data_IF_071128147875
#
_entry.id   IF_071128147875
#
_cell.length_a   1.000
_cell.length_b   1.000
_cell.length_c   1.000
_cell.angle_alpha   90.00
_cell.angle_beta   90.00
_cell.angle_gamma   90.00
#
_symmetry.space_group_name_H-M   'P 1'
#
loop_
_entity.id
_entity.type
_entity.pdbx_description
1 polymer ?
#
# COMPACT_ATOMS: atom_id res chain seq x y z
N UNK A 1 -22.62 6.32 6.21
CA UNK A 1 -22.16 7.91 7.17
C UNK A 1 -23.62 8.29 6.60
N UNK A 2 -23.91 8.76 5.80
CA UNK A 2 -25.50 9.37 5.74
C UNK A 2 -26.72 8.37 6.45
N UNK A 3 -26.75 7.06 6.33
CA UNK A 3 -27.89 6.18 7.36
C UNK A 3 -27.27 6.41 8.74
N UNK A 4 -26.04 6.72 9.46
CA UNK A 4 -25.28 6.23 11.04
C UNK A 4 -25.89 7.87 11.26
N UNK A 5 -25.73 9.55 10.72
CA UNK A 5 -26.36 10.76 10.89
C UNK A 5 -27.76 10.77 11.28
N UNK A 6 -29.07 10.33 10.36
CA UNK A 6 -29.89 9.86 10.65
C UNK A 6 -30.47 9.42 11.58
N UNK A 7 -29.93 8.27 11.99
CA UNK A 7 -29.91 7.25 13.49
C UNK A 7 -29.64 8.16 14.23
N UNK A 8 -28.73 8.48 14.51
CA UNK A 8 -28.03 9.59 15.79
C UNK A 8 -28.57 10.64 16.09
N UNK A 9 -29.38 11.29 14.37
CA UNK A 9 -30.34 12.44 14.76
C UNK A 9 -31.37 12.43 15.60
N UNK A 10 -32.36 10.95 15.12
CA UNK A 10 -33.80 10.63 16.36
C UNK A 10 -33.12 10.27 17.56
N UNK A 11 -32.30 9.49 17.69
CA UNK A 11 -31.56 9.05 18.96
C UNK A 11 -31.13 10.28 19.98
N UNK A 12 -30.57 11.05 19.84
CA UNK A 12 -30.48 12.46 19.70
C UNK A 12 -31.22 13.53 19.84
N UNK A 13 -32.24 13.70 19.46
CA UNK A 13 -33.47 14.92 19.78
C UNK A 13 -34.37 14.57 20.88
N UNK A 14 -34.45 12.83 21.35
CA UNK A 14 -34.96 12.30 22.74
C UNK A 14 -34.16 12.63 23.89
N UNK A 15 -32.79 12.52 23.99
CA UNK A 15 -32.53 12.64 25.34
C UNK A 15 -31.53 13.59 25.75
N UNK A 16 -31.45 13.53 27.10
CA UNK A 16 -31.04 15.11 27.97
C UNK A 16 -29.50 15.44 27.36
N UNK A 17 -29.30 16.34 27.88
CA UNK A 17 -27.87 16.93 27.13
C UNK A 17 -26.73 16.33 27.74
N UNK A 18 -26.61 15.89 29.04
CA UNK A 18 -26.04 15.25 29.69
C UNK A 18 -25.36 13.64 28.88
N UNK A 19 -26.61 12.88 27.76
CA UNK A 19 -26.28 11.84 27.55
C UNK A 19 -25.63 12.18 26.16
N UNK A 20 -26.41 13.39 25.69
CA UNK A 20 -25.70 13.50 24.10
C UNK A 20 -24.25 13.97 23.98
N UNK A 21 -23.36 15.08 25.24
CA UNK A 21 -22.18 14.64 25.44
C UNK A 21 -21.88 13.12 25.42
N UNK A 22 -21.94 12.97 25.90
CA UNK A 22 -21.49 10.98 26.69
C UNK A 22 -21.29 10.35 25.29
N UNK A 23 -22.56 10.23 24.15
CA UNK A 23 -22.33 9.70 22.98
C UNK A 23 -21.74 10.32 22.11
N UNK A 24 -21.44 11.53 22.26
CA UNK A 24 -20.36 12.34 21.41
C UNK A 24 -18.78 11.78 21.77
N UNK A 25 -19.02 11.79 22.54
CA UNK A 25 -17.46 11.25 23.27
C UNK A 25 -17.35 9.74 23.20
N UNK A 26 -17.82 8.87 23.26
CA UNK A 26 -18.06 7.72 22.62
C UNK A 26 -17.95 7.86 21.22
N UNK A 27 -18.87 8.00 20.22
CA UNK A 27 -18.74 8.10 19.20
C UNK A 27 -17.51 8.55 18.46
N UNK A 28 -17.26 9.48 19.34
CA UNK A 28 -15.71 10.20 18.81
C UNK A 28 -14.04 9.57 19.47
N UNK A 29 -14.63 8.55 20.35
CA UNK A 29 -13.65 7.46 20.81
C UNK A 29 -13.60 6.18 19.50
N UNK A 30 -14.58 6.04 19.29
CA UNK A 30 -15.00 4.94 18.40
C UNK A 30 -14.47 5.45 16.86
N UNK A 31 -14.16 6.13 16.79
CA UNK A 31 -13.73 7.18 15.45
C UNK A 31 -12.54 7.12 15.30
N UNK A 32 -11.77 6.37 15.57
CA UNK A 32 -10.23 6.03 15.95
C UNK A 32 -10.34 5.04 15.61
N UNK A 33 -9.51 5.22 14.02
CA UNK A 33 -8.95 4.18 12.97
C UNK A 33 -7.85 3.74 13.81
N UNK A 34 -7.81 2.22 13.96
CA UNK A 34 -6.95 1.26 14.42
C UNK A 34 -5.64 1.17 13.40
N UNK A 35 -5.64 1.89 12.59
CA UNK A 35 -4.00 2.69 11.31
C UNK A 35 -3.53 3.69 12.31
N UNK A 36 -3.73 4.40 13.32
CA UNK A 36 -3.22 5.49 14.00
C UNK A 36 -2.04 4.92 14.73
N UNK A 37 -1.85 3.80 15.27
CA UNK A 37 -0.91 3.26 16.29
C UNK A 37 0.40 2.42 15.77
N UNK A 38 1.52 3.01 16.05
CA UNK A 38 2.72 2.61 15.57
C UNK A 38 3.42 1.20 16.35
N UNK A 39 2.49 1.01 17.45
CA UNK A 39 3.47 0.30 18.12
C UNK A 39 2.38 -1.44 17.96
N UNK A 40 1.21 -1.23 16.92
CA UNK A 40 0.87 -2.89 16.21
C UNK A 40 1.32 -3.27 15.43
N UNK A 41 1.88 -2.25 14.70
CA UNK A 41 2.82 -2.46 12.93
C UNK A 41 3.70 -4.40 13.55
N UNK A 42 4.11 -4.66 14.57
CA UNK A 42 4.83 -6.03 14.91
C UNK A 42 4.37 -6.89 15.25
N UNK A 43 3.16 -6.41 15.20
CA UNK A 43 2.14 -7.85 15.55
C UNK A 43 1.05 -7.75 14.88
N UNK A 44 1.06 -8.78 13.83
CA UNK A 44 0.11 -8.74 13.10
C UNK A 44 -1.44 -9.48 13.33
N UNK A 45 -0.93 -10.61 14.28
CA UNK A 45 -2.24 -11.04 14.96
C UNK A 45 -3.23 -10.46 15.92
N UNK A 46 -2.37 -9.18 16.60
CA UNK A 46 -2.82 -8.57 17.78
C UNK A 46 -4.14 -7.42 17.14
N UNK A 47 -3.79 -7.05 15.98
CA UNK A 47 -4.77 -6.38 15.16
C UNK A 47 -6.04 -6.65 15.36
N UNK A 48 -6.02 -7.77 14.66
CA UNK A 48 -7.29 -8.61 14.29
C UNK A 48 -7.93 -9.00 15.71
N UNK A 49 -7.21 -9.38 16.76
CA UNK A 49 -7.80 -9.42 17.71
C UNK A 49 -8.56 -8.17 18.31
N UNK A 50 -7.60 -7.38 17.98
CA UNK A 50 -8.05 -5.79 18.56
C UNK A 50 -9.65 -5.10 17.99
N UNK A 51 -9.54 -5.54 16.26
CA UNK A 51 -10.18 -5.57 15.83
C UNK A 51 -11.28 -6.08 16.16
N UNK A 52 -11.90 -7.43 16.69
CA UNK A 52 -12.75 -8.35 16.47
C UNK A 52 -12.84 -8.17 18.13
N UNK A 53 -12.03 -8.11 19.06
CA UNK A 53 -12.91 -7.21 20.07
C UNK A 53 -13.20 -5.91 19.89
N UNK A 54 -13.18 -5.07 19.50
CA UNK A 54 -13.60 -3.90 19.22
C UNK A 54 -15.02 -3.49 18.68
N UNK A 55 -14.98 -4.55 17.52
CA UNK A 55 -16.18 -5.30 17.10
C UNK A 55 -17.12 -5.64 17.94
N UNK A 56 -16.96 -6.44 18.46
CA UNK A 56 -17.82 -7.58 19.73
C UNK A 56 -17.91 -6.16 20.86
N UNK A 57 -17.40 -5.53 21.62
CA UNK A 57 -17.17 -4.48 22.86
C UNK A 57 -18.60 -3.54 22.10
N UNK A 58 -18.53 -2.85 20.85
CA UNK A 58 -19.48 -2.14 19.83
C UNK A 58 -20.60 -3.42 20.06
N UNK A 59 -20.97 -4.37 19.66
CA UNK A 59 -22.50 -4.93 19.65
C UNK A 59 -22.81 -5.05 20.92
N UNK A 60 -21.77 -5.49 21.95
CA UNK A 60 -22.28 -5.49 22.60
C UNK A 60 -23.05 -4.52 23.47
N UNK A 61 -22.59 -3.35 23.29
CA UNK A 61 -22.93 -2.04 23.62
C UNK A 61 -24.43 -1.66 23.34
N UNK A 62 -24.25 -1.81 21.46
CA UNK A 62 -25.41 -1.66 21.12
C UNK A 62 -26.55 -2.58 21.86
N UNK A 63 -26.70 -3.92 22.28
CA UNK A 63 -27.48 -5.17 23.01
C UNK A 63 -27.56 -4.58 24.02
N UNK A 64 -26.44 -4.20 24.91
CA UNK A 64 -26.98 -3.84 26.15
C UNK A 64 -27.74 -2.69 26.26
N UNK A 65 -27.64 -1.27 25.41
CA UNK A 65 -28.62 -0.10 25.43
C UNK A 65 -29.77 -0.83 25.04
N UNK A 66 -30.09 -1.53 23.84
CA UNK A 66 -31.06 -1.55 23.43
C UNK A 66 -32.03 -2.78 23.99
N UNK A 67 -31.32 -3.27 25.21
CA UNK A 67 -32.40 -4.44 26.15
C UNK A 67 -32.45 -3.44 27.27
N UNK A 68 -32.18 -2.63 27.54
CA UNK A 68 -32.05 -1.17 28.11
C UNK A 68 -33.52 -0.39 28.24
N UNK A 69 -33.17 0.10 27.06
CA UNK A 69 -34.63 0.85 26.28
C UNK A 69 -35.44 -0.09 25.88
N UNK A 70 -35.90 -1.26 25.61
CA UNK A 70 -36.63 -2.50 25.41
C UNK A 70 -37.35 -2.53 27.50
N UNK A 71 -36.34 -2.54 27.80
CA UNK A 71 -36.97 -2.63 29.25
C UNK A 71 -37.88 -1.75 29.93
N UNK A 72 -37.38 -0.98 28.84
CA UNK A 72 -38.10 0.69 29.39
C UNK A 72 -39.42 1.21 28.67
N UNK A 73 -39.66 0.25 27.32
CA UNK A 73 -41.12 0.44 26.55
C UNK A 73 -41.67 -0.82 26.15
N UNK A 74 -42.81 -0.43 27.04
CA UNK A 74 -44.02 -1.03 26.64
C UNK A 74 -44.14 -1.33 25.67
N UNK A 75 -43.84 -2.36 25.27
CA UNK A 75 -44.96 -2.68 23.77
C UNK A 75 -44.86 -1.82 22.55
N UNK A 76 -43.74 -1.53 21.59
CA UNK A 76 -44.04 -0.64 20.29
C UNK A 76 -43.23 -1.70 19.28
N UNK A 77 -44.09 -2.47 17.98
CA UNK A 77 -43.55 -3.06 17.22
C UNK A 77 -42.22 -2.48 16.01
N UNK A 78 -42.16 -0.83 16.31
CA UNK A 78 -41.38 0.11 15.54
C UNK A 78 -39.96 0.15 16.15
N UNK A 79 -40.14 -0.52 17.41
CA UNK A 79 -38.75 -0.95 18.62
C UNK A 79 -38.01 -1.75 17.74
N UNK A 80 -38.77 -3.04 17.48
CA UNK A 80 -38.23 -4.51 17.49
C UNK A 80 -38.01 -4.50 15.88
N UNK A 81 -38.30 -3.47 15.06
CA UNK A 81 -37.86 -3.64 13.60
C UNK A 81 -36.58 -2.62 13.49
N UNK A 82 -36.34 -2.03 14.07
CA UNK A 82 -35.34 -0.94 14.49
C UNK A 82 -34.05 -1.67 15.16
N UNK A 83 -34.44 -2.53 16.01
CA UNK A 83 -33.07 -3.11 16.29
C UNK A 83 -33.15 -3.88 15.14
N UNK A 84 -34.23 -5.15 15.21
CA UNK A 84 -33.72 -6.18 13.63
C UNK A 84 -32.80 -5.78 13.06
N UNK A 85 -33.40 -4.18 11.90
CA UNK A 85 -32.58 -3.46 11.09
C UNK A 85 -31.38 -3.47 11.61
N UNK A 86 -30.86 -2.62 12.57
CA UNK A 86 -29.39 -2.60 12.94
C UNK A 86 -28.81 -3.72 13.58
N UNK A 87 -29.46 -4.77 13.60
CA UNK A 87 -28.58 -6.21 13.86
C UNK A 87 -28.23 -7.16 12.50
N UNK A 88 -28.94 -6.55 11.62
CA UNK A 88 -28.50 -6.95 10.04
C UNK A 88 -27.74 -6.03 9.50
N UNK A 89 -27.89 -4.98 9.53
CA UNK A 89 -26.42 -3.82 9.21
C UNK A 89 -25.20 -4.34 9.93
N UNK A 90 -25.10 -4.12 10.81
CA UNK A 90 -24.21 -4.94 11.69
C UNK A 90 -23.81 -5.97 11.01
N UNK A 91 -24.49 -6.95 10.79
CA UNK A 91 -23.82 -8.51 10.35
C UNK A 91 -23.42 -7.92 8.77
N UNK A 92 -24.04 -7.38 8.04
CA UNK A 92 -23.50 -7.23 6.54
C UNK A 92 -22.11 -6.14 6.91
N UNK A 93 -21.87 -5.45 7.59
CA UNK A 93 -20.91 -4.74 7.88
C UNK A 93 -19.92 -5.95 8.16
N UNK A 94 -19.94 -6.70 9.17
CA UNK A 94 -18.90 -7.60 9.67
C UNK A 94 -18.64 -8.23 8.55
N UNK A 95 -19.42 -9.41 7.40
CA UNK A 95 -19.64 -9.61 6.18
C UNK A 95 -18.98 -9.15 5.35
N UNK A 96 -18.60 -7.88 5.51
CA UNK A 96 -17.84 -7.02 4.42
C UNK A 96 -16.49 -7.03 4.84
N UNK A 97 -16.32 -6.96 6.53
CA UNK A 97 -15.03 -6.23 6.81
C UNK A 97 -14.07 -7.77 6.43
N UNK A 98 -15.10 -9.14 6.56
CA UNK A 98 -14.06 -10.33 6.69
C UNK A 98 -14.04 -11.07 5.48
N UNK A 99 -15.02 -10.54 4.11
CA UNK A 99 -14.89 -10.76 3.03
C UNK A 99 -13.10 -9.87 2.81
N UNK A 100 -13.45 -8.72 2.93
CA UNK A 100 -12.06 -8.00 2.68
C UNK A 100 -10.95 -8.23 3.08
N UNK A 101 -10.86 -8.78 4.26
CA UNK A 101 -9.72 -9.22 4.94
C UNK A 101 -9.39 -11.11 4.07
N UNK A 102 -10.69 -11.98 3.67
CA UNK A 102 -10.00 -13.13 3.33
C UNK A 102 -9.17 -12.60 1.96
N UNK A 103 -10.73 -11.75 1.13
CA UNK A 103 -9.64 -11.27 -0.45
C UNK A 103 -8.26 -10.70 -0.29
N UNK A 104 -7.74 -9.95 1.24
CA UNK A 104 -6.55 -9.35 0.98
C UNK A 104 -5.46 -10.46 1.54
N UNK A 105 -6.19 -11.44 2.19
CA UNK A 105 -5.14 -12.88 2.36
C UNK A 105 -4.73 -13.99 1.12
N UNK A 106 -5.80 -13.72 0.52
CA UNK A 106 -5.63 -14.64 -0.99
C UNK A 106 -4.97 -14.02 -1.65
N UNK A 107 -5.20 -12.50 -1.62
CA UNK A 107 -4.09 -11.87 -2.87
C UNK A 107 -2.92 -11.82 -2.35
N UNK A 108 -2.58 -12.09 -1.19
CA UNK A 108 -1.06 -12.51 -0.56
C UNK A 108 -0.48 -13.65 -0.48
N UNK A 109 -1.44 -14.27 -1.12
CA UNK A 109 -1.12 -15.80 -1.11
C UNK A 109 -0.31 -15.93 -2.53
N UNK A 110 -1.55 -15.32 -3.66
CA UNK A 110 -1.16 -15.57 -4.57
C UNK A 110 -0.21 -14.46 -5.05
N UNK A 111 -0.01 -13.96 -4.18
CA UNK A 111 1.46 -12.91 -4.76
C UNK A 111 2.85 -13.88 -4.39
N UNK A 112 2.63 -14.80 -3.14
CA UNK A 112 3.77 -15.54 -2.55
C UNK A 112 3.88 -16.57 -3.89
N UNK A 113 2.79 -16.86 -4.30
CA UNK A 113 2.80 -18.33 -5.23
C UNK A 113 3.19 -18.13 -6.64
N UNK A 114 2.51 -16.51 -7.03
CA UNK A 114 3.37 -15.84 -7.87
C UNK A 114 4.95 -15.91 -7.99
N UNK A 115 5.39 -15.43 -7.53
CA UNK A 115 7.08 -15.72 -6.98
C UNK A 115 7.95 -16.91 -6.14
N UNK A 116 7.04 -18.09 -6.12
CA UNK A 116 7.36 -19.22 -5.67
C UNK A 116 8.06 -19.18 -4.20
N UNK A 117 7.56 -18.42 -3.80
CA UNK A 117 8.29 -17.99 -3.03
C UNK A 117 8.56 -18.03 -1.11
N UNK A 118 8.78 -19.47 -0.63
CA UNK A 118 8.75 -20.68 0.49
C UNK A 118 10.66 -20.21 0.55
N UNK A 119 11.32 -19.63 -0.47
CA UNK A 119 12.99 -19.80 -0.59
C UNK A 119 13.20 -18.63 -0.03
N UNK A 120 13.64 -17.65 0.85
CA UNK A 120 15.31 -16.84 1.14
C UNK A 120 15.02 -15.57 -0.26
N UNK A 121 13.97 -14.67 0.05
CA UNK A 121 14.34 -13.92 -0.56
C UNK A 121 15.48 -12.97 -0.43
N UNK A 122 15.88 -11.92 -1.68
CA UNK A 122 16.91 -11.00 -1.37
C UNK A 122 16.86 -10.39 -0.19
N UNK A 123 18.32 -10.26 0.58
CA UNK A 123 17.96 -9.63 2.23
C UNK A 123 17.51 -7.97 1.80
N UNK A 124 17.57 -7.44 0.87
CA UNK A 124 16.76 -6.06 0.74
C UNK A 124 15.18 -5.92 0.09
N UNK A 125 14.94 -7.05 -0.02
CA UNK A 125 13.06 -7.14 -0.16
C UNK A 125 12.53 -7.30 1.30
N UNK A 126 11.81 -6.52 1.32
CA UNK A 126 11.14 -6.01 2.67
C UNK A 126 9.85 -6.23 2.87
N UNK A 127 9.20 -5.82 1.51
CA UNK A 127 8.10 -6.80 1.52
C UNK A 127 7.24 -6.35 -0.09
N UNK A 128 6.49 -7.73 -0.28
CA UNK A 128 5.46 -8.13 -1.38
C UNK A 128 4.25 -7.07 -0.97
N UNK A 129 3.94 -6.57 -2.22
CA UNK A 129 2.11 -5.95 -1.70
C UNK A 129 1.40 -5.60 -3.05
N UNK A 130 0.10 -6.10 -3.55
CA UNK A 130 -0.56 -5.66 -4.49
C UNK A 130 -0.38 -4.02 -4.98
N UNK A 131 -0.95 -3.79 -6.06
CA UNK A 131 -1.14 -2.67 -6.64
C UNK A 131 -2.77 -2.22 -5.88
N UNK A 132 -3.50 -2.96 -5.68
CA UNK A 132 -4.41 -2.30 -4.81
C UNK A 132 -4.16 -1.92 -3.54
N UNK A 133 -2.84 -2.35 -2.91
CA UNK A 133 -3.05 -1.69 -1.61
C UNK A 133 -2.03 -0.41 -1.47
N UNK A 134 -1.87 0.15 -2.70
CA UNK A 134 -1.08 1.84 -3.23
C UNK A 134 -2.10 2.61 -2.59
N UNK A 135 -1.69 3.84 -2.34
CA UNK A 135 -2.25 4.81 -1.31
C UNK A 135 -3.47 4.53 -0.12
N UNK A 136 -3.50 3.16 0.09
CA UNK A 136 -4.53 2.79 1.22
C UNK A 136 -3.91 3.26 2.62
N UNK A 137 -2.99 3.79 2.82
CA UNK A 137 -3.07 4.52 4.20
C UNK A 137 -2.58 5.94 3.85
N UNK A 138 -3.01 6.87 4.84
CA UNK A 138 -3.05 7.78 5.08
C UNK A 138 -2.24 8.28 5.66
N UNK A 139 -1.12 9.60 5.46
CA UNK A 139 0.30 9.96 5.74
C UNK A 139 -0.30 11.37 6.18
N UNK A 140 -0.38 11.40 7.48
CA UNK A 140 -0.45 12.87 8.29
C UNK A 140 0.51 13.80 7.91
N UNK A 141 1.35 13.99 6.71
CA UNK A 141 2.31 14.93 6.36
C UNK A 141 2.31 14.91 5.00
N UNK A 142 0.98 14.73 4.24
CA UNK A 142 0.60 14.97 3.09
C UNK A 142 1.78 15.33 1.81
N UNK A 143 1.79 16.41 1.84
CA UNK A 143 2.97 17.82 1.21
C UNK A 143 4.56 17.62 0.95
N UNK A 144 4.70 17.33 3.02
CA UNK A 144 5.92 17.47 3.06
C UNK A 144 6.35 16.39 3.85
N UNK A 145 6.09 15.01 3.70
CA UNK A 145 6.41 13.57 4.29
C UNK A 145 7.96 13.64 3.83
N UNK A 146 9.11 13.34 4.84
CA UNK A 146 10.27 13.36 4.40
C UNK A 146 11.05 12.04 4.54
N UNK A 147 9.67 10.47 4.86
CA UNK A 147 9.55 9.02 5.59
C UNK A 147 10.34 8.89 3.72
N UNK A 148 11.35 8.17 4.02
CA UNK A 148 12.01 7.08 2.58
C UNK A 148 11.83 5.82 2.75
N UNK A 149 11.11 5.57 3.54
CA UNK A 149 10.51 4.03 4.23
C UNK A 149 9.68 3.52 2.59
N UNK A 150 10.41 2.66 1.89
CA UNK A 150 9.92 2.42 0.79
C UNK A 150 8.46 1.77 1.02
N UNK A 151 8.00 0.80 2.34
CA UNK A 151 6.26 0.32 2.66
C UNK A 151 6.05 1.61 2.74
N UNK A 152 6.11 2.74 3.19
CA UNK A 152 5.53 3.54 3.58
C UNK A 152 5.15 4.62 2.15
N UNK A 153 5.94 4.74 1.42
CA UNK A 153 5.66 5.50 -0.07
C UNK A 153 5.16 4.72 -0.82
N UNK A 154 4.84 3.02 -1.23
CA UNK A 154 4.27 2.77 -1.79
C UNK A 154 2.69 2.86 -0.91
N UNK A 155 2.69 2.51 -0.21
CA UNK A 155 1.17 2.38 0.59
C UNK A 155 0.53 4.07 0.50
N UNK A 156 1.47 5.27 0.98
CA UNK A 156 0.56 6.50 1.24
C UNK A 156 1.49 7.41 0.05
N UNK A 157 2.13 7.23 -0.49
CA UNK A 157 2.79 8.52 -1.71
C UNK A 157 2.56 7.72 -3.06
N UNK A 158 2.18 6.74 -3.45
CA UNK A 158 2.52 6.31 -4.71
C UNK A 158 3.05 7.27 -5.95
N UNK A 159 1.70 7.92 -6.02
CA UNK A 159 1.71 8.88 -6.76
C UNK A 159 2.73 10.53 -6.85
N UNK A 160 3.09 10.75 -5.27
CA UNK A 160 3.57 12.12 -4.92
C UNK A 160 4.97 12.20 -5.61
N UNK A 161 5.38 13.13 -6.55
CA UNK A 161 6.60 14.12 -7.19
C UNK A 161 7.10 14.12 -6.13
N UNK A 162 7.85 13.71 -5.32
CA UNK A 162 8.92 14.16 -4.33
C UNK A 162 10.22 14.41 -5.38
N UNK A 163 10.26 16.03 -5.26
CA UNK A 163 11.32 16.63 -6.00
C UNK A 163 12.25 16.31 -5.18
N UNK A 164 13.60 15.52 -5.59
CA UNK A 164 14.70 15.17 -4.93
C UNK A 164 15.57 16.96 -5.47
N UNK A 165 15.66 17.90 -4.02
CA UNK A 165 16.23 18.62 -4.26
C UNK A 165 17.95 18.24 -3.62
N UNK A 166 18.55 18.41 -4.68
CA UNK A 166 19.73 17.81 -3.95
C UNK A 166 20.76 18.61 -2.77
N UNK A 167 20.04 19.68 -2.71
CA UNK A 167 20.73 20.36 -1.23
C UNK A 167 19.47 19.96 -0.05
N UNK A 168 17.77 19.38 -0.25
CA UNK A 168 17.49 19.05 0.73
C UNK A 168 17.32 17.80 0.49
N UNK A 169 17.99 16.72 0.18
CA UNK A 169 18.29 15.13 0.29
C UNK A 169 18.16 14.86 1.59
N UNK A 170 17.54 13.85 2.01
CA UNK A 170 17.59 13.52 3.31
C UNK A 170 18.83 12.85 3.56
N UNK A 171 19.86 13.55 4.12
CA UNK A 171 21.16 13.02 4.40
C UNK A 171 20.32 12.05 5.43
N UNK A 172 20.95 10.86 5.48
CA UNK A 172 20.50 9.75 6.32
C UNK A 172 22.04 10.42 7.53
N UNK A 173 21.59 9.92 9.22
CA UNK A 173 22.99 10.47 10.06
C UNK A 173 23.86 10.65 9.63
N UNK A 174 24.80 9.67 8.55
CA UNK A 174 26.33 9.34 7.97
C UNK A 174 26.39 10.51 6.63
N UNK A 175 25.63 11.33 6.20
CA UNK A 175 25.61 12.15 4.96
C UNK A 175 25.27 11.50 3.46
N UNK A 176 24.88 10.47 3.05
CA UNK A 176 24.28 10.16 2.84
C UNK A 176 23.31 10.04 1.94
N UNK A 177 23.20 10.58 0.53
CA UNK A 177 22.29 11.12 -0.32
C UNK A 177 21.08 10.45 -0.97
N UNK A 178 19.98 9.86 -0.21
CA UNK A 178 18.90 8.98 -0.17
C UNK A 178 17.75 9.37 -1.05
N UNK A 179 17.36 8.59 -2.02
CA UNK A 179 16.30 8.54 -2.68
C UNK A 179 14.83 7.31 -3.03
N UNK A 180 13.67 7.85 -2.95
CA UNK A 180 13.00 6.67 -3.09
C UNK A 180 13.04 6.65 -4.70
N UNK A 181 12.75 6.06 -5.25
CA UNK A 181 12.57 5.32 -7.03
C UNK A 181 11.69 4.00 -7.27
N UNK A 182 11.08 4.30 -8.71
CA UNK A 182 10.23 3.12 -8.90
C UNK A 182 10.94 2.85 -10.04
N UNK A 183 11.41 1.23 -10.39
CA UNK A 183 11.26 0.34 -11.03
C UNK A 183 10.34 -0.54 -11.62
N UNK A 184 9.60 -0.28 -13.03
CA UNK A 184 8.87 -1.93 -13.81
C UNK A 184 9.66 -1.98 -14.57
N UNK A 185 9.02 -3.47 -14.61
CA UNK A 185 9.73 -4.66 -14.83
C UNK A 185 8.79 -5.57 -15.04
N UNK A 186 8.81 -7.07 -15.93
CA UNK A 186 7.98 -8.09 -16.07
C UNK A 186 8.47 -8.97 -14.99
N UNK A 187 7.32 -10.14 -14.43
CA UNK A 187 7.76 -11.11 -13.70
C UNK A 187 8.26 -11.93 -13.24
N UNK A 188 9.14 -11.94 -14.47
CA UNK A 188 10.16 -13.23 -14.87
C UNK A 188 11.44 -12.55 -14.49
N UNK A 189 11.25 -11.32 -15.16
CA UNK A 189 12.23 -10.65 -14.51
C UNK A 189 12.78 -10.01 -13.46
N UNK A 190 11.65 -10.00 -12.20
CA UNK A 190 11.35 -9.10 -11.25
C UNK A 190 11.51 -10.44 -10.16
N UNK A 191 11.91 -11.88 -10.63
CA UNK A 191 12.03 -13.15 -10.24
C UNK A 191 13.29 -13.33 -10.40
N UNK A 192 13.98 -13.07 -11.40
CA UNK A 192 15.54 -13.06 -11.59
C UNK A 192 15.74 -11.88 -11.19
N UNK A 193 15.74 -10.80 -10.51
CA UNK A 193 16.38 -9.73 -9.62
C UNK A 193 15.81 -9.77 -8.28
N UNK A 194 15.02 -11.24 -7.84
CA UNK A 194 14.85 -11.56 -6.79
C UNK A 194 15.79 -12.77 -6.38
N UNK A 195 16.18 -13.23 -7.33
CA UNK A 195 16.92 -14.89 -7.22
C UNK A 195 18.78 -14.21 -7.40
N UNK A 196 18.72 -13.31 -8.51
CA UNK A 196 20.54 -12.58 -8.19
C UNK A 196 20.25 -11.40 -7.46
N UNK A 197 19.90 -9.93 -8.21
CA UNK A 197 20.36 -9.16 -7.75
C UNK A 197 20.13 -7.86 -9.62
N UNK A 198 19.42 -6.62 -9.09
CA UNK A 198 19.31 -5.56 -10.33
C UNK A 198 20.89 -6.04 -10.92
N UNK A 199 20.69 -5.95 -12.51
CA UNK A 199 22.29 -5.67 -13.13
C UNK A 199 21.58 -4.43 -14.11
N UNK A 200 22.60 -3.46 -14.52
CA UNK A 200 22.44 -2.74 -15.22
C UNK A 200 22.12 -3.30 -16.64
N UNK A 201 21.34 -2.34 -17.23
CA UNK A 201 21.47 -2.69 -18.86
C UNK A 201 22.37 -2.29 -19.44
N UNK A 202 22.67 -3.04 -20.65
CA UNK A 202 23.60 -2.86 -21.96
C UNK A 202 23.05 -1.07 -22.44
N UNK A 203 21.84 -1.38 -22.62
CA UNK A 203 21.45 0.13 -23.54
C UNK A 203 20.49 1.41 -22.35
N UNK A 204 20.46 2.34 -23.25
CA UNK A 204 19.66 3.34 -22.37
C UNK A 204 19.86 5.04 -22.66
N UNK A 205 19.46 5.75 -22.37
CA UNK A 205 19.39 7.01 -22.99
C UNK A 205 20.45 7.79 -22.09
N UNK A 206 20.98 7.36 -21.24
CA UNK A 206 21.88 7.98 -19.96
C UNK A 206 23.43 6.68 -20.36
N UNK A 207 23.44 5.89 -21.02
CA UNK A 207 24.45 5.14 -21.16
C UNK A 207 23.87 3.58 -20.40
N UNK A 208 24.75 2.67 -20.49
CA UNK A 208 24.64 1.32 -19.36
C UNK A 208 24.29 1.72 -17.71
N UNK A 209 23.08 1.27 -17.48
CA UNK A 209 23.20 1.60 -15.59
C UNK A 209 21.46 0.95 -15.43
N UNK A 210 21.28 0.81 -14.04
CA UNK A 210 19.93 0.48 -13.40
C UNK A 210 19.26 2.06 -13.18
N UNK A 211 18.32 2.17 -14.51
CA UNK A 211 16.74 3.04 -14.67
C UNK A 211 16.21 3.14 -13.23
N UNK A 212 15.65 4.00 -12.50
CA UNK A 212 14.67 4.02 -11.67
C UNK A 212 13.76 5.19 -11.97
N UNK A 213 12.55 5.73 -12.32
CA UNK A 213 11.67 6.82 -12.11
C UNK A 213 11.15 7.08 -10.83
N UNK A 214 11.39 8.94 -10.99
CA UNK A 214 11.27 9.50 -9.25
C UNK A 214 9.51 9.64 -9.01
N UNK A 215 8.64 8.60 -9.94
CA UNK A 215 7.24 8.36 -9.24
C UNK A 215 6.80 7.21 -10.19
N UNK A 216 5.82 6.60 -9.21
CA UNK A 216 5.35 5.68 -9.86
C UNK A 216 4.34 5.51 -11.08
N UNK A 217 3.21 6.85 -11.39
CA UNK A 217 2.59 6.65 -13.07
C UNK A 217 3.81 7.19 -14.00
N UNK A 218 4.96 7.98 -14.23
CA UNK A 218 5.95 7.40 -15.10
C UNK A 218 6.18 6.38 -15.18
N UNK A 219 6.23 4.99 -14.55
CA UNK A 219 6.88 3.29 -14.89
C UNK A 219 5.64 2.97 -15.25
N UNK A 220 4.69 3.51 -15.32
CA UNK A 220 3.20 2.74 -16.22
C UNK A 220 3.05 4.01 -17.70
N UNK A 221 3.74 4.40 -18.17
CA UNK A 221 3.81 4.72 -19.37
C UNK A 221 5.04 4.37 -19.82
N UNK A 222 5.90 3.83 -19.07
CA UNK A 222 7.17 2.37 -19.60
C UNK A 222 6.32 1.42 -20.12
N UNK A 223 4.82 1.18 -19.85
CA UNK A 223 4.28 -0.18 -20.35
C UNK A 223 4.57 -0.37 -22.00
N UNK A 224 5.56 -1.26 -21.98
CA UNK A 224 6.11 -2.04 -23.21
C UNK A 224 5.65 -3.26 -22.88
N UNK A 225 4.51 -3.84 -23.73
CA UNK A 225 4.44 -5.02 -24.36
C UNK A 225 3.98 -6.26 -23.75
N UNK A 226 3.98 -6.09 -22.43
CA UNK A 226 3.00 -7.47 -21.60
C UNK A 226 1.82 -7.16 -21.10
N UNK A 227 1.20 -8.23 -21.61
CA UNK A 227 -0.54 -8.35 -21.86
C UNK A 227 -0.70 -9.32 -20.63
N UNK A 228 0.75 -9.16 -20.06
CA UNK A 228 0.50 -10.63 -18.24
C UNK A 228 0.33 -10.02 -17.50
N UNK A 229 0.87 -8.30 -17.58
CA UNK A 229 0.67 -7.48 -16.11
C UNK A 229 2.43 -7.77 -15.61
N UNK A 230 3.06 -6.93 -14.87
CA UNK A 230 4.48 -7.08 -14.39
C UNK A 230 4.40 -6.51 -12.83
N UNK A 231 5.70 -6.40 -12.28
CA UNK A 231 6.09 -6.00 -10.96
C UNK A 231 7.07 -4.39 -10.86
N UNK A 232 6.57 -3.50 -10.16
CA UNK A 232 7.22 -2.53 -9.84
C UNK A 232 7.98 -2.35 -8.32
N UNK A 233 9.43 -2.49 -8.92
CA UNK A 233 10.50 -1.88 -7.28
C UNK A 233 10.15 -0.46 -6.89
N UNK A 234 9.32 -0.54 -5.82
CA UNK A 234 9.66 0.76 -4.90
C UNK A 234 10.90 0.88 -4.13
N UNK A 235 11.92 1.55 -4.83
CA UNK A 235 13.33 1.05 -4.35
C UNK A 235 13.95 2.40 -3.40
N UNK A 236 14.74 2.14 -2.09
CA UNK A 236 15.40 3.23 -1.77
C UNK A 236 17.30 3.11 -1.72
N UNK A 237 17.57 4.27 -2.38
CA UNK A 237 18.51 4.08 -3.41
C UNK A 237 19.83 5.29 -2.27
N UNK A 238 21.23 5.16 -2.53
CA UNK A 238 22.15 5.53 -2.37
C UNK A 238 22.57 6.53 -3.68
N UNK A 239 22.19 7.50 -3.97
CA UNK A 239 22.52 8.48 -4.93
C UNK A 239 23.81 8.64 -4.78
N UNK A 240 24.39 8.32 -3.80
CA UNK A 240 25.94 9.59 -3.59
C UNK A 240 26.08 10.58 -3.92
N UNK A 241 27.16 10.88 -5.14
CA UNK A 241 27.70 12.24 -5.64
C UNK A 241 26.78 12.02 -6.86
N UNK A 242 25.85 13.06 -7.12
CA UNK A 242 24.83 13.25 -8.64
C UNK A 242 25.66 13.82 -9.37
N UNK A 243 25.21 13.56 -10.57
CA UNK A 243 25.60 14.46 -12.00
C UNK A 243 24.35 15.15 -12.53
N UNK A 244 23.61 15.98 -12.32
CA UNK A 244 22.34 16.61 -13.01
C UNK A 244 22.64 16.74 -14.10
N UNK A 245 21.65 15.96 -15.43
CA UNK A 245 21.58 16.30 -16.75
C UNK A 245 20.62 16.64 -17.22
N UNK A 246 20.51 17.88 -17.42
CA UNK A 246 19.27 18.50 -18.07
C UNK A 246 19.23 17.85 -20.03
N UNK A 247 19.95 17.09 -20.91
CA UNK A 247 19.61 17.00 -21.90
C UNK A 247 20.12 15.56 -22.26
N UNK A 248 19.53 14.76 -22.56
CA UNK A 248 19.47 13.16 -23.06
C UNK A 248 20.57 12.69 -23.58
N UNK A 249 21.78 13.67 -24.43
CA UNK A 249 22.65 13.65 -25.06
C UNK A 249 24.30 13.54 -24.32
N UNK A 250 23.58 13.21 -23.06
CA UNK A 250 25.30 13.51 -22.33
C UNK A 250 25.83 11.79 -21.78
N UNK A 251 26.76 11.30 -23.06
CA UNK A 251 27.50 10.16 -23.55
C UNK A 251 28.14 10.24 -23.00
N UNK A 252 28.84 11.25 -21.84
CA UNK A 252 30.31 11.28 -21.30
C UNK A 252 30.27 10.12 -19.94
N UNK A 253 31.46 9.48 -19.94
CA UNK A 253 31.59 8.60 -19.00
C UNK A 253 31.71 8.87 -17.74
N UNK A 254 30.80 9.56 -17.10
CA UNK A 254 31.06 10.14 -16.25
C UNK A 254 31.01 9.62 -14.83
N UNK A 255 30.78 8.21 -15.22
CA UNK A 255 30.45 7.28 -13.54
C UNK A 255 31.30 6.74 -12.83
N UNK A 256 32.74 7.41 -13.44
CA UNK A 256 34.07 7.46 -12.40
C UNK A 256 34.19 8.81 -11.55
N UNK A 257 33.37 9.90 -11.57
CA UNK A 257 33.46 10.84 -10.54
C UNK A 257 32.07 11.10 -9.97
N UNK A 258 31.43 10.33 -10.64
CA UNK A 258 29.89 10.61 -9.66
C UNK A 258 28.94 8.64 -9.73
N UNK A 259 28.38 8.86 -8.44
CA UNK A 259 27.88 7.80 -8.31
C UNK A 259 26.22 7.32 -8.86
N UNK A 260 25.90 8.64 -9.80
CA UNK A 260 24.53 8.37 -10.33
C UNK A 260 24.23 9.70 -11.21
N UNK A 261 23.69 9.21 -12.25
CA UNK A 261 23.08 10.54 -13.17
C UNK A 261 21.51 10.89 -12.89
N UNK A 262 21.00 12.26 -12.60
CA UNK A 262 19.70 12.23 -12.89
C UNK A 262 19.73 12.99 -13.80
N UNK A 263 18.34 12.63 -14.35
CA UNK A 263 18.39 13.53 -15.61
C UNK A 263 16.67 14.05 -15.21
N UNK A 264 16.44 15.50 -15.94
CA UNK A 264 15.95 16.36 -15.78
C UNK A 264 14.99 16.53 -17.17
N UNK A 265 13.89 15.90 -17.04
CA UNK A 265 12.77 15.70 -18.37
C UNK A 265 12.45 17.29 -19.24
N UNK A 266 12.34 17.15 -20.20
CA UNK A 266 11.70 18.44 -20.70
C UNK A 266 10.51 18.67 -20.84
N UNK A 267 9.54 17.53 -20.59
CA UNK A 267 8.53 17.49 -20.22
C UNK A 267 7.99 17.56 -18.66
N UNK A 268 9.01 18.03 -17.98
CA UNK A 268 8.53 18.64 -16.56
C UNK A 268 9.20 17.49 -15.63
N UNK A 269 9.56 17.64 -14.23
CA UNK A 269 10.30 16.75 -13.09
C UNK A 269 9.20 15.34 -13.20
N UNK A 270 7.74 15.49 -13.54
CA UNK A 270 7.15 14.60 -13.37
C UNK A 270 7.79 13.27 -14.17
N UNK A 271 8.87 13.26 -14.87
CA UNK A 271 8.96 12.39 -15.99
C UNK A 271 10.41 12.43 -15.60
N UNK A 272 11.28 12.76 -14.09
CA UNK A 272 12.58 12.79 -14.34
C UNK A 272 13.30 10.98 -13.78
N UNK A 273 14.19 10.62 -14.13
CA UNK A 273 14.97 9.62 -13.98
C UNK A 273 16.05 9.90 -13.58
N UNK A 274 16.94 8.39 -12.72
CA UNK A 274 17.74 7.92 -12.07
C UNK A 274 18.55 6.92 -12.58
N UNK A 275 19.98 7.13 -12.95
CA UNK A 275 20.50 6.01 -12.90
C UNK A 275 21.49 5.66 -12.37
N UNK A 276 21.38 4.54 -11.43
CA UNK A 276 22.51 4.00 -10.79
C UNK A 276 23.45 2.84 -11.44
N UNK A 277 24.79 2.97 -10.98
CA UNK A 277 25.72 1.21 -11.77
C UNK A 277 25.60 0.82 -10.99
N UNK A 278 25.38 0.32 -9.82
CA UNK A 278 25.23 -0.79 -9.19
C UNK A 278 24.06 -0.97 -8.16
N UNK A 279 24.00 -2.24 -7.98
CA UNK A 279 23.12 -2.78 -7.31
C UNK A 279 22.91 -2.43 -5.69
N UNK A 280 24.43 -2.10 -5.55
CA UNK A 280 24.84 -1.95 -3.74
C UNK A 280 24.33 -0.67 -3.58
N UNK A 281 23.82 0.36 -4.64
CA UNK A 281 23.35 1.64 -4.12
C UNK A 281 21.85 1.42 -3.74
N UNK A 282 21.44 0.11 -3.79
CA UNK A 282 19.78 -0.24 -3.47
C UNK A 282 20.14 -0.82 -2.08
N UNK A 283 19.61 0.38 -0.93
CA UNK A 283 19.58 -0.38 -0.02
C UNK A 283 18.51 -1.27 0.48
N UNK A 284 17.35 -0.81 -0.18
CA UNK A 284 15.70 -2.05 0.26
C UNK A 284 14.80 -1.86 -0.88
N UNK A 285 14.01 -2.69 -0.83
CA UNK A 285 12.68 -2.05 -2.00
C UNK A 285 11.70 -2.89 -1.26
N UNK A 286 10.32 -2.41 -1.89
CA UNK A 286 9.29 -2.80 -2.03
C UNK A 286 8.74 -3.53 -3.45
N UNK A 287 8.16 -4.58 -3.23
CA UNK A 287 7.63 -5.31 -4.56
C UNK A 287 5.87 -5.01 -4.81
N UNK A 288 5.91 -4.63 -6.15
CA UNK A 288 4.40 -4.08 -6.36
C UNK A 288 4.42 -4.96 -7.15
N UNK A 289 3.18 -5.86 -7.23
CA UNK A 289 2.34 -6.55 -8.27
C UNK A 289 1.30 -6.09 -8.60
N UNK A 290 1.36 -5.88 -9.84
CA UNK A 290 0.01 -5.07 -11.05
C UNK A 290 -0.97 -6.51 -10.87
N UNK A 291 -1.96 -5.99 -10.45
CA UNK A 291 -3.33 -6.64 -10.30
C UNK A 291 -3.31 -7.24 -11.71
N UNK A 292 -3.28 -7.17 -13.09
CA UNK A 292 -3.33 -7.84 -14.07
C UNK A 292 -2.50 -8.94 -14.18
N UNK A 293 -1.48 -9.13 -13.53
CA UNK A 293 -0.72 -10.44 -13.06
C UNK A 293 -1.31 -11.30 -12.76
N UNK A 294 -1.50 -10.77 -11.46
CA UNK A 294 -2.54 -11.43 -10.42
C UNK A 294 -3.48 -12.19 -10.72
N UNK A 295 -4.64 -11.55 -11.69
CA UNK A 295 -5.54 -12.10 -12.68
C UNK A 295 -5.02 -12.97 -13.61
N UNK A 296 -4.09 -12.74 -14.43
CA UNK A 296 -3.70 -13.67 -15.27
C UNK A 296 -2.54 -14.97 -14.59
N UNK A 297 -2.23 -15.15 -13.69
CA UNK A 297 -1.56 -15.94 -12.71
C UNK A 297 -2.84 -16.79 -12.23
N UNK A 298 -3.67 -16.55 -11.76
CA UNK A 298 -5.45 -17.55 -11.89
C UNK A 298 -6.10 -17.81 -12.31
N UNK A 299 -5.72 -17.40 -13.66
CA UNK A 299 -6.06 -17.82 -15.13
C UNK A 299 -5.64 -19.15 -15.11
N UNK A 300 -4.32 -19.05 -14.81
CA UNK A 300 -3.75 -19.76 -15.39
C UNK A 300 -3.76 -21.49 -14.37
N UNK A 301 -3.62 -21.10 -13.11
CA UNK A 301 -3.64 -22.08 -11.99
C UNK A 301 -5.47 -22.92 -12.09
N UNK A 302 -6.46 -21.98 -12.32
CA UNK A 302 -7.59 -22.76 -12.71
C UNK A 302 -7.80 -23.44 -13.95
N UNK A 303 -6.88 -23.26 -15.01
CA UNK A 303 -6.65 -23.89 -16.67
C UNK A 303 -6.11 -25.59 -15.91
N UNK A 304 -5.07 -25.53 -15.31
CA UNK A 304 -4.32 -26.49 -15.03
C UNK A 304 -4.63 -27.78 -13.48
N UNK A 305 -5.70 -27.22 -12.87
CA UNK A 305 -6.66 -27.67 -11.80
C UNK A 305 -7.98 -28.73 -12.71
N UNK A 306 -8.49 -27.83 -13.82
CA UNK A 306 -9.42 -28.19 -14.99
C UNK A 306 -9.22 -29.46 -15.67
N UNK A 307 -7.53 -29.22 -15.96
CA UNK A 307 -7.25 -30.24 -16.84
C UNK A 307 -6.85 -31.81 -16.24
N UNK A 308 -6.27 -31.09 -15.07
CA UNK A 308 -5.93 -32.43 -13.95
C UNK A 308 -7.35 -33.73 -13.67
N UNK A 309 -8.30 -32.77 -13.76
CA UNK A 309 -9.87 -33.79 -13.13
C UNK A 309 -10.21 -34.15 -14.99
N UNK A 310 -9.81 -33.88 -16.33
CA UNK A 310 -10.19 -34.62 -16.94
C UNK A 310 -9.40 -35.89 -17.40
N UNK A 311 -8.48 -36.15 -16.77
CA UNK A 311 -7.33 -36.97 -16.89
C UNK A 311 -7.51 -38.65 -15.79
N UNK A 312 -8.78 -38.05 -14.54
CA UNK A 312 -9.27 -39.17 -13.62
C UNK A 312 -10.88 -39.27 -14.23
#
# INVERSE_FOLDING_TARGET
FIGICFSVAIITNRCTLPIKKFFFKIIRSLHWSSLDWPCFLKLKYYMYIFDMIHYFLYFSTVIILGSIELATLKTNQDLIITYFTNGILFLIHIFVELYRVIQAQRVESDIRDIFASDVNFSKKAVKLISEEQLGSRECANLSNCYLTDTQHRAFSHPKDIFKIKFKDVSYNKRGVNIAVGFHQTTIEAAKCILATQFLPSKDGMLGPGIYFANNYDITENKRNQSTEGGAIFCAKIDLGKVLEISDKLDSRDVHKSYNTKYLHHQGGEKFDEYVIYSADQIIEYTIIVEMQAIKNFRKRTKKRYCNCFSCL
#
